data_IF_146864619289
#
_entry.id   IF_146864619289
#
_cell.length_a   1.000
_cell.length_b   1.000
_cell.length_c   1.000
_cell.angle_alpha   90.00
_cell.angle_beta   90.00
_cell.angle_gamma   90.00
#
_symmetry.space_group_name_H-M   'P 1'
#
loop_
_entity.id
_entity.type
_entity.pdbx_description
1 polymer ?
#
# COMPACT_ATOMS: atom_id res chain seq x y z
N UNK A 1 -1.65 -31.04 -22.94
CA UNK A 1 -2.37 -31.32 -21.84
C UNK A 1 -2.42 -30.04 -21.62
N UNK A 2 -3.72 -29.19 -22.08
CA UNK A 2 -3.52 -27.40 -21.36
C UNK A 2 -4.10 -27.89 -20.06
N UNK A 3 -3.57 -27.81 -19.44
CA UNK A 3 -4.51 -27.04 -18.13
C UNK A 3 -5.65 -25.72 -18.06
N UNK A 4 -6.70 -26.60 -17.91
CA UNK A 4 -7.55 -25.62 -18.07
C UNK A 4 -7.88 -24.80 -16.74
N UNK A 5 -6.91 -23.23 -17.08
CA UNK A 5 -7.26 -22.10 -16.19
C UNK A 5 -9.06 -22.24 -15.39
N UNK A 6 -8.32 -22.19 -14.37
CA UNK A 6 -10.12 -22.32 -13.25
C UNK A 6 -9.72 -20.64 -13.07
N UNK A 7 -11.14 -20.12 -14.15
CA UNK A 7 -11.53 -18.70 -13.87
C UNK A 7 -12.00 -18.31 -12.14
N UNK A 8 -12.88 -19.38 -11.69
CA UNK A 8 -12.87 -18.92 -10.28
C UNK A 8 -12.04 -18.32 -9.34
N UNK A 9 -10.78 -19.32 -9.47
CA UNK A 9 -9.41 -19.36 -8.74
C UNK A 9 -8.95 -18.14 -8.99
N UNK A 10 -9.20 -17.53 -10.26
CA UNK A 10 -8.44 -16.34 -10.72
C UNK A 10 -8.97 -14.87 -10.26
N UNK A 11 -10.61 -15.25 -9.47
CA UNK A 11 -11.32 -13.95 -8.47
C UNK A 11 -11.16 -14.36 -7.16
N UNK A 12 -9.82 -14.99 -6.73
CA UNK A 12 -9.70 -14.80 -5.76
C UNK A 12 -8.02 -14.37 -5.05
N UNK A 13 -7.92 -13.50 -6.19
CA UNK A 13 -6.57 -12.62 -5.72
C UNK A 13 -5.07 -13.64 -5.42
N UNK A 14 -5.22 -14.50 -6.92
CA UNK A 14 -3.89 -15.02 -6.86
C UNK A 14 -2.34 -14.00 -6.56
N UNK A 15 -1.42 -14.43 -6.46
CA UNK A 15 -0.48 -14.07 -6.13
C UNK A 15 0.10 -13.62 -7.34
N UNK A 16 -0.21 -13.41 -8.70
CA UNK A 16 -0.37 -13.43 -9.93
C UNK A 16 -0.72 -12.01 -10.30
N UNK A 17 -1.54 -12.14 -9.71
CA UNK A 17 -3.00 -10.89 -10.03
C UNK A 17 -2.70 -9.84 -9.32
N UNK A 18 -2.25 -10.03 -8.16
CA UNK A 18 -2.10 -9.05 -6.65
C UNK A 18 -0.30 -8.61 -7.40
N UNK A 19 0.26 -8.83 -7.86
CA UNK A 19 1.72 -8.17 -8.34
C UNK A 19 1.02 -7.94 -9.83
N UNK A 20 0.48 -8.37 -10.64
CA UNK A 20 -0.28 -7.34 -11.94
C UNK A 20 -0.31 -6.26 -11.51
N UNK A 21 -1.60 -5.97 -10.75
CA UNK A 21 -1.92 -4.73 -10.48
C UNK A 21 -0.66 -4.13 -9.44
N UNK A 22 0.22 -4.24 -8.43
CA UNK A 22 1.28 -3.28 -8.81
C UNK A 22 1.88 -2.89 -9.22
N UNK A 23 2.41 -3.46 -10.42
CA UNK A 23 2.98 -3.47 -11.52
C UNK A 23 2.62 -2.55 -12.75
N UNK A 24 0.88 -2.30 -12.92
CA UNK A 24 0.01 -1.53 -13.48
C UNK A 24 0.39 0.02 -12.54
N UNK A 25 0.79 0.03 -11.13
CA UNK A 25 1.42 1.65 -10.98
C UNK A 25 3.04 1.96 -11.06
N UNK A 26 3.49 1.13 -12.04
CA UNK A 26 4.76 1.41 -11.67
C UNK A 26 4.80 2.65 -13.21
N UNK A 27 5.73 3.99 -12.52
CA UNK A 27 6.18 4.80 -13.21
C UNK A 27 4.97 6.26 -13.13
N UNK A 28 3.75 5.86 -12.80
CA UNK A 28 2.58 6.77 -12.28
C UNK A 28 2.96 6.90 -10.98
N UNK A 29 1.92 7.99 -10.52
CA UNK A 29 1.79 8.98 -9.47
C UNK A 29 0.45 8.36 -8.53
N UNK A 30 0.23 8.06 -7.39
CA UNK A 30 -0.49 7.69 -6.26
C UNK A 30 -0.74 9.04 -5.29
N UNK A 31 -2.09 9.38 -5.54
CA UNK A 31 -2.14 10.73 -5.27
C UNK A 31 -3.03 10.65 -3.78
N UNK A 32 -2.66 10.73 -2.49
CA UNK A 32 -3.60 11.26 -1.28
C UNK A 32 -4.63 12.18 -1.20
N UNK A 33 -5.76 11.77 -1.07
CA UNK A 33 -7.11 12.46 -1.17
C UNK A 33 -7.34 11.92 0.04
N UNK A 34 -8.84 13.72 0.62
CA UNK A 34 -9.12 13.46 1.34
C UNK A 34 -10.64 13.44 1.25
N UNK A 35 -11.52 13.71 0.21
CA UNK A 35 -12.33 14.34 -0.28
C UNK A 35 -12.98 13.53 -1.52
N UNK A 36 -13.99 13.47 -2.20
CA UNK A 36 -14.58 13.11 -2.86
C UNK A 36 -14.09 14.16 -4.42
N UNK A 37 -14.22 15.16 -4.16
CA UNK A 37 -13.80 16.16 -4.93
C UNK A 37 -12.35 15.83 -5.35
N UNK A 38 -11.51 16.04 -4.56
CA UNK A 38 -10.09 15.64 -4.55
C UNK A 38 -9.17 14.71 -5.55
N UNK A 39 -10.03 13.44 -5.26
CA UNK A 39 -9.95 12.07 -5.84
C UNK A 39 -10.49 12.51 -7.54
N UNK A 40 -11.19 13.25 -8.07
CA UNK A 40 -11.85 13.46 -9.35
C UNK A 40 -10.64 14.56 -9.91
N UNK A 41 -10.06 15.49 -9.05
CA UNK A 41 -8.94 16.87 -9.57
C UNK A 41 -7.79 15.25 -9.49
N UNK A 42 -7.65 14.36 -8.61
CA UNK A 42 -6.20 13.66 -8.97
C UNK A 42 -6.08 13.10 -10.12
N UNK A 43 -7.46 12.10 -10.54
CA UNK A 43 -7.66 11.51 -11.80
C UNK A 43 -7.80 12.53 -13.24
N UNK A 44 -8.27 13.14 -13.16
CA UNK A 44 -8.05 14.65 -13.80
C UNK A 44 -6.69 14.99 -14.44
N UNK A 45 -5.96 15.11 -13.55
CA UNK A 45 -4.48 15.04 -13.21
C UNK A 45 -3.39 14.13 -14.01
N UNK A 46 -4.22 13.10 -14.20
CA UNK A 46 -3.29 11.70 -14.35
C UNK A 46 -2.52 10.87 -13.51
N UNK A 47 -3.46 10.84 -12.20
CA UNK A 47 -3.00 10.18 -11.19
C UNK A 47 -3.06 8.63 -11.51
N UNK A 48 -1.97 7.60 -11.83
CA UNK A 48 -2.86 6.17 -11.70
C UNK A 48 -3.53 5.28 -10.89
N UNK A 49 -3.50 6.18 -9.28
CA UNK A 49 -4.44 5.79 -8.30
C UNK A 49 -4.55 6.96 -7.31
N UNK A 50 -5.86 6.60 -6.28
CA UNK A 50 -5.64 7.92 -5.21
C UNK A 50 -5.68 6.64 -3.63
N UNK A 51 -4.99 7.57 -3.16
CA UNK A 51 -4.73 6.59 -1.28
C UNK A 51 -6.30 7.43 -0.53
N UNK A 52 -7.22 6.96 -0.17
CA UNK A 52 -8.59 7.74 0.42
C UNK A 52 -7.93 7.70 1.79
N UNK A 53 -8.12 8.68 2.09
CA UNK A 53 -7.48 9.52 3.51
C UNK A 53 -8.59 10.61 4.38
N UNK A 54 -8.82 9.99 5.62
CA UNK A 54 -9.38 11.10 6.34
C UNK A 54 -8.46 12.54 7.02
N UNK A 55 -7.47 12.00 7.26
CA UNK A 55 -6.02 13.55 7.12
C UNK A 55 -5.12 12.54 6.54
N UNK A 56 -4.05 13.80 6.11
CA UNK A 56 -3.01 13.17 5.58
C UNK A 56 -2.09 13.31 6.16
N UNK A 57 -0.92 12.53 6.19
CA UNK A 57 0.07 12.02 6.64
C UNK A 57 0.50 13.20 7.98
N UNK A 58 1.14 14.54 7.48
CA UNK A 58 1.57 15.26 7.65
C UNK A 58 0.54 15.79 8.81
N UNK A 59 -0.97 15.73 9.10
CA UNK A 59 -1.67 16.13 10.09
C UNK A 59 -2.02 15.12 10.52
N UNK A 60 -1.88 14.06 10.57
CA UNK A 60 -1.63 12.87 11.58
C UNK A 60 -0.16 12.95 12.21
N UNK A 61 0.78 13.14 12.11
CA UNK A 61 1.54 13.56 12.37
C UNK A 61 2.08 14.28 13.73
N UNK A 62 1.37 15.99 13.23
CA UNK A 62 1.21 16.70 14.20
C UNK A 62 0.09 16.48 15.17
N UNK A 63 -0.45 16.10 15.18
CA UNK A 63 -1.81 15.30 16.35
C UNK A 63 -1.14 13.79 17.21
N UNK A 64 0.47 13.39 16.63
CA UNK A 64 0.85 12.63 17.76
C UNK A 64 1.27 11.68 16.96
N UNK A 65 0.92 11.52 15.34
CA UNK A 65 1.01 10.03 14.37
C UNK A 65 0.70 8.85 14.90
N UNK A 66 -0.65 9.02 15.32
CA UNK A 66 -1.87 7.88 15.93
C UNK A 66 -3.12 8.48 15.22
N UNK A 67 -3.95 7.28 14.49
CA UNK A 67 -4.80 7.33 13.84
C UNK A 67 -5.39 5.69 13.65
N UNK A 68 -6.17 6.22 12.91
CA UNK A 68 -6.99 4.84 12.28
C UNK A 68 -7.64 4.52 10.96
N UNK A 69 -8.04 3.48 10.25
CA UNK A 69 -8.36 3.02 9.16
C UNK A 69 -9.39 4.56 9.28
N UNK A 70 -9.82 4.90 7.63
CA UNK A 70 -10.85 6.15 7.46
C UNK A 70 -11.67 5.48 7.56
N UNK A 71 -13.20 6.54 7.95
CA UNK A 71 -14.22 6.08 7.51
C UNK A 71 -15.02 5.33 6.21
N UNK A 72 -15.75 4.53 6.66
CA UNK A 72 -15.88 3.55 5.44
C UNK A 72 -16.60 4.43 4.70
N UNK A 73 -17.82 5.57 5.12
CA UNK A 73 -18.56 6.33 4.18
C UNK A 73 -17.75 7.43 3.39
N UNK A 74 -16.55 7.47 3.82
CA UNK A 74 -15.43 8.90 2.93
C UNK A 74 -15.29 7.57 1.69
N UNK A 75 -14.06 6.32 2.29
CA UNK A 75 -13.88 5.35 1.35
C UNK A 75 -14.67 5.34 0.11
N UNK A 76 -16.30 4.92 0.78
CA UNK A 76 -17.06 5.02 -0.60
C UNK A 76 -17.25 5.99 -1.32
N UNK A 77 -17.55 7.05 -1.30
CA UNK A 77 -17.74 8.40 -1.43
C UNK A 77 -16.40 8.21 -2.73
N UNK A 78 -15.24 8.26 -2.23
CA UNK A 78 -13.92 8.30 -3.26
C UNK A 78 -14.35 7.00 -4.10
N UNK A 79 -14.45 6.08 -3.90
CA UNK A 79 -14.56 5.15 -4.96
C UNK A 79 -15.96 5.18 -6.20
N UNK A 80 -16.90 5.67 -5.61
CA UNK A 80 -17.85 6.22 -6.39
C UNK A 80 -17.54 7.41 -7.06
N UNK A 81 -17.02 8.17 -7.25
CA UNK A 81 -16.20 9.19 -7.75
C UNK A 81 -15.43 9.42 -8.69
N UNK A 82 -14.24 8.24 -8.76
CA UNK A 82 -13.26 8.09 -9.29
C UNK A 82 -13.49 7.05 -10.07
N UNK A 83 -12.95 6.35 -11.43
CA UNK A 83 -12.60 5.37 -12.77
C UNK A 83 -11.16 4.55 -12.07
N UNK A 84 -10.27 5.31 -11.73
CA UNK A 84 -8.60 4.87 -11.00
C UNK A 84 -9.23 4.28 -10.00
N UNK A 85 -7.98 3.13 -9.75
CA UNK A 85 -8.30 2.25 -8.14
C UNK A 85 -7.64 3.01 -6.97
N UNK A 86 -8.50 2.48 -6.23
CA UNK A 86 -8.36 3.55 -5.04
C UNK A 86 -7.85 2.65 -4.02
N UNK A 87 -6.71 3.06 -3.45
CA UNK A 87 -6.07 2.72 -2.03
C UNK A 87 -6.69 3.19 -0.68
N UNK A 88 -6.63 2.55 0.58
CA UNK A 88 -6.85 2.41 1.80
C UNK A 88 -6.08 1.95 2.61
N UNK A 89 -5.66 2.70 3.97
CA UNK A 89 -4.71 2.52 4.77
C UNK A 89 -5.57 1.58 6.19
N UNK A 90 -4.71 0.45 6.53
CA UNK A 90 -5.14 -0.36 7.67
C UNK A 90 -3.84 -0.18 8.47
N UNK A 91 -3.97 0.08 9.90
CA UNK A 91 -3.08 -0.01 10.83
C UNK A 91 -2.19 -1.55 10.37
N UNK A 92 -1.12 -0.94 11.07
CA UNK A 92 -0.05 -2.13 11.48
C UNK A 92 -0.89 -3.33 12.11
N UNK A 93 -1.07 -4.50 11.77
CA UNK A 93 -1.28 -6.09 12.52
C UNK A 93 -2.77 -6.02 12.53
N UNK A 94 -3.38 -4.73 12.09
CA UNK A 94 -4.81 -5.11 12.58
C UNK A 94 -5.81 -5.80 11.32
N UNK A 95 -6.39 -6.91 11.35
CA UNK A 95 -6.50 -7.35 9.92
C UNK A 95 -7.93 -7.37 9.85
N UNK A 96 -9.05 -6.72 11.33
CA UNK A 96 -10.06 -6.22 10.74
C UNK A 96 -10.63 -4.83 10.09
N UNK A 97 -9.44 -4.28 10.57
CA UNK A 97 -9.25 -3.38 9.20
C UNK A 97 -9.10 -3.46 7.80
N UNK A 98 -8.31 -3.93 7.79
CA UNK A 98 -7.79 -5.21 6.37
C UNK A 98 -9.21 -5.73 5.44
N UNK A 99 -9.61 -6.29 6.35
CA UNK A 99 -10.96 -6.99 5.89
C UNK A 99 -12.29 -6.41 6.02
N UNK A 100 -12.54 -5.15 6.32
CA UNK A 100 -13.49 -4.16 6.39
C UNK A 100 -13.02 -3.32 4.76
N UNK A 101 -11.95 -2.66 4.13
CA UNK A 101 -11.38 -2.39 3.27
C UNK A 101 -11.68 -3.32 2.10
N UNK A 102 -11.69 -4.27 2.19
CA UNK A 102 -11.53 -5.21 1.05
C UNK A 102 -13.19 -5.35 1.14
N UNK A 103 -13.94 -5.57 1.79
CA UNK A 103 -15.30 -5.70 1.84
C UNK A 103 -16.12 -4.63 1.24
N UNK A 104 -15.28 -3.16 1.42
CA UNK A 104 -15.87 -1.88 0.89
C UNK A 104 -15.69 -1.46 -0.35
N UNK A 105 -14.53 -2.73 -1.33
CA UNK A 105 -13.95 -2.34 -2.47
C UNK A 105 -13.23 -2.00 -3.25
N UNK A 106 -12.04 -1.44 -2.08
CA UNK A 106 -11.12 -0.74 -2.28
C UNK A 106 -9.81 -2.19 -3.09
N UNK A 107 -8.91 -1.47 -4.04
CA UNK A 107 -8.13 -2.20 -4.70
C UNK A 107 -6.83 -2.85 -4.36
N UNK A 108 -6.34 -1.99 -3.25
CA UNK A 108 -5.30 -2.04 -2.49
C UNK A 108 -5.49 -1.52 -1.39
N UNK A 109 -5.28 -2.21 0.08
CA UNK A 109 -4.54 -2.16 1.19
C UNK A 109 -3.03 -1.23 1.54
N UNK A 110 -3.05 -0.23 2.15
CA UNK A 110 -1.52 0.00 2.72
C UNK A 110 -1.41 -0.36 4.14
N UNK A 111 -1.01 -0.99 4.36
CA UNK A 111 -1.12 -1.21 5.83
C UNK A 111 0.73 -0.44 6.02
N UNK A 112 0.15 0.30 7.12
CA UNK A 112 1.08 1.50 7.11
C UNK A 112 1.47 2.40 9.06
N UNK A 113 2.49 2.69 8.35
CA UNK A 113 3.49 3.06 9.92
C UNK A 113 2.66 4.04 10.00
N UNK A 114 1.98 5.02 9.03
CA UNK A 114 1.80 6.35 9.34
C UNK A 114 0.56 6.43 10.08
N UNK A 115 -0.46 5.38 10.35
CA UNK A 115 -1.79 5.18 11.42
C UNK A 115 -1.08 4.67 12.72
N UNK A 116 -0.02 3.91 12.40
CA UNK A 116 0.30 3.36 13.80
C UNK A 116 2.11 3.57 13.94
N UNK A 117 2.74 3.18 15.31
CA UNK A 117 3.63 2.92 15.20
C UNK A 117 4.50 1.87 15.09
N UNK A 118 5.26 1.42 14.17
CA UNK A 118 5.84 0.20 13.23
C UNK A 118 6.07 -0.84 14.36
N UNK A 119 5.38 -2.21 13.96
CA UNK A 119 5.77 -3.51 14.93
C UNK A 119 6.45 -3.95 13.81
N UNK A 120 8.08 -4.37 14.42
CA UNK A 120 8.96 -5.50 13.09
C UNK A 120 8.28 -6.78 13.22
N UNK A 121 7.24 -7.01 14.26
CA UNK A 121 7.02 -8.79 14.77
C UNK A 121 5.36 -9.09 13.66
N UNK A 122 4.70 -8.25 14.19
CA UNK A 122 3.39 -8.42 14.52
C UNK A 122 2.63 -7.58 13.06
N UNK A 123 2.53 -8.25 12.01
CA UNK A 123 2.23 -7.77 10.45
C UNK A 123 0.99 -8.33 10.32
N UNK A 124 0.08 -8.36 9.43
CA UNK A 124 -1.07 -8.72 8.58
C UNK A 124 -0.49 -10.10 7.91
N UNK A 125 -1.27 -10.84 7.58
CA UNK A 125 -0.59 -12.12 6.89
C UNK A 125 -1.30 -11.85 5.80
N UNK A 126 -1.06 -10.91 4.76
CA UNK A 126 -1.60 -10.38 3.61
C UNK A 126 -2.09 -11.96 2.55
N UNK A 127 -1.44 -13.09 2.61
CA UNK A 127 -1.92 -14.19 2.15
C UNK A 127 -3.35 -14.93 2.51
N UNK A 128 -4.13 -14.19 3.44
CA UNK A 128 -5.02 -14.33 3.63
C UNK A 128 -6.83 -13.70 3.24
N UNK A 129 -6.18 -13.01 2.48
CA UNK A 129 -6.71 -11.78 1.31
C UNK A 129 -6.51 -11.99 0.53
N UNK A 130 -7.71 -11.54 -0.48
CA UNK A 130 -7.60 -11.50 -1.78
C UNK A 130 -6.85 -10.02 -2.76
N UNK A 131 -7.01 -9.23 -1.76
CA UNK A 131 -6.61 -7.42 -3.08
C UNK A 131 -4.98 -7.69 -2.12
N UNK A 132 -4.41 -7.09 -3.30
CA UNK A 132 -3.14 -6.59 -2.94
C UNK A 132 -2.68 -5.98 -1.79
N UNK A 133 -1.33 -5.93 -0.94
CA UNK A 133 -1.24 -5.15 -0.01
C UNK A 133 0.14 -4.57 -0.53
N UNK A 134 0.57 -2.81 -0.20
CA UNK A 134 1.30 -2.49 0.14
C UNK A 134 2.04 -2.21 0.94
N UNK A 135 3.12 -2.48 1.33
CA UNK A 135 4.22 -2.31 2.72
C UNK A 135 5.24 -0.87 2.96
N UNK A 136 5.56 -0.19 3.97
CA UNK A 136 6.69 0.65 3.79
C UNK A 136 7.67 -0.41 4.41
N UNK A 137 9.19 0.07 3.99
CA UNK A 137 10.55 -0.61 4.74
C UNK A 137 11.17 0.51 4.60
N UNK A 138 12.22 0.31 5.32
CA UNK A 138 13.75 1.19 5.40
C UNK A 138 15.10 0.06 5.04
N UNK A 139 14.84 -0.66 4.82
CA UNK A 139 15.74 -1.57 4.90
C UNK A 139 15.33 -3.23 3.72
N UNK A 140 16.34 -4.25 3.44
CA UNK A 140 16.31 -4.69 2.64
C UNK A 140 15.82 -6.18 2.96
N UNK A 141 16.19 -6.04 4.64
CA UNK A 141 15.47 -7.26 5.65
C UNK A 141 14.06 -7.06 5.53
N UNK A 142 13.86 -5.92 5.71
CA UNK A 142 12.46 -5.25 6.37
C UNK A 142 11.21 -5.99 5.10
N UNK A 143 12.07 -5.40 4.07
CA UNK A 143 11.38 -5.62 2.60
C UNK A 143 11.27 -6.94 2.44
N UNK A 144 12.39 -8.15 2.89
CA UNK A 144 11.78 -9.48 2.85
C UNK A 144 11.10 -10.11 3.59
N UNK A 145 10.69 -9.13 4.89
CA UNK A 145 9.86 -10.04 5.49
C UNK A 145 8.43 -9.58 4.83
N UNK A 146 8.43 -8.32 4.87
CA UNK A 146 6.86 -7.82 3.81
C UNK A 146 6.41 -8.37 2.61
N UNK A 147 7.54 -9.00 1.96
CA UNK A 147 7.16 -9.77 1.02
C UNK A 147 6.62 -11.17 1.15
N UNK A 148 7.33 -12.29 2.28
CA UNK A 148 7.28 -13.15 2.89
C UNK A 148 5.81 -13.11 3.12
N UNK A 149 5.31 -12.16 3.63
CA UNK A 149 4.00 -12.17 4.45
C UNK A 149 2.85 -11.92 3.28
N UNK A 150 3.21 -11.68 2.01
CA UNK A 150 2.27 -12.01 0.97
C UNK A 150 2.30 -10.07 1.03
N UNK A 151 2.94 -9.07 0.81
CA UNK A 151 2.71 -7.58 0.31
C UNK A 151 3.28 -7.89 -1.44
N UNK A 152 2.73 -7.05 -2.23
CA UNK A 152 2.69 -6.96 -3.83
C UNK A 152 3.45 -6.14 -3.91
N UNK A 153 3.48 -4.88 -3.67
CA UNK A 153 4.28 -3.80 -3.56
C UNK A 153 4.69 -3.64 -2.05
N UNK A 154 6.37 -2.42 -2.62
CA UNK A 154 7.34 -2.01 -0.96
C UNK A 154 7.22 -0.82 -1.72
N UNK A 155 6.95 0.35 -0.59
CA UNK A 155 7.37 1.59 -0.24
C UNK A 155 8.56 2.14 0.49
N UNK A 156 9.26 2.95 0.01
CA UNK A 156 10.03 3.39 1.24
C UNK A 156 9.28 3.96 2.37
N UNK A 157 9.57 4.15 3.46
CA UNK A 157 9.28 4.67 4.89
C UNK A 157 9.72 6.00 4.69
N UNK A 158 10.31 6.22 4.58
CA UNK A 158 10.97 7.69 4.57
C UNK A 158 10.78 8.69 5.16
N UNK A 159 10.02 9.98 5.51
CA UNK A 159 9.38 10.93 6.05
C UNK A 159 8.10 11.17 6.01
N UNK A 160 6.66 10.59 5.89
CA UNK A 160 5.33 10.46 5.78
C UNK A 160 5.04 12.17 5.14
N UNK A 161 4.33 12.71 4.23
CA UNK A 161 3.78 13.54 4.03
C UNK A 161 4.49 15.07 3.89
N UNK A 162 5.28 14.75 2.73
CA UNK A 162 6.12 15.64 1.89
C UNK A 162 7.72 15.94 3.14
N UNK A 163 7.82 15.65 3.94
CA UNK A 163 8.87 15.50 4.87
C UNK A 163 10.38 15.57 4.13
N UNK A 164 11.23 14.67 4.56
CA UNK A 164 13.17 15.13 4.28
C UNK A 164 12.53 13.67 3.34
N UNK A 165 13.07 14.43 1.62
CA UNK A 165 12.86 13.13 1.02
C UNK A 165 14.84 12.80 0.85
N UNK A 166 15.07 13.46 1.51
CA UNK A 166 16.69 11.80 1.78
C UNK A 166 16.52 11.07 2.64
N UNK A 167 15.65 11.48 3.63
CA UNK A 167 15.04 9.93 4.29
C UNK A 167 14.70 8.75 3.47
N UNK A 168 13.79 9.07 2.33
CA UNK A 168 13.27 7.80 1.24
C UNK A 168 14.68 8.04 0.39
N UNK A 169 15.19 8.32 0.08
CA UNK A 169 17.03 7.59 -0.48
C UNK A 169 17.44 7.61 -0.17
N UNK A 170 17.69 7.17 1.25
CA UNK A 170 18.52 6.45 1.71
C UNK A 170 17.75 5.37 1.91
N UNK A 171 16.58 5.13 2.46
CA UNK A 171 15.78 4.01 2.64
C UNK A 171 15.75 3.01 1.05
N UNK A 172 15.77 4.03 0.39
CA UNK A 172 15.54 2.78 -1.09
C UNK A 172 17.55 2.26 -1.57
N UNK A 173 18.58 3.34 -1.33
CA UNK A 173 19.64 2.82 -1.03
C UNK A 173 20.03 1.42 -0.40
N UNK A 174 19.62 1.20 0.30
CA UNK A 174 19.41 0.57 1.38
C UNK A 174 18.86 -0.80 0.74
N UNK A 175 18.03 -0.82 0.11
CA UNK A 175 17.23 -1.66 0.03
C UNK A 175 18.08 -2.27 -1.63
N UNK A 176 18.31 -1.56 -2.36
CA UNK A 176 19.57 -1.62 -4.05
C UNK A 176 20.63 -2.13 -3.45
N UNK A 177 20.76 -1.17 -2.71
CA UNK A 177 22.82 -1.41 -3.00
C UNK A 177 23.38 -2.98 -2.10
N UNK A 178 22.52 -3.22 -1.10
CA UNK A 178 22.71 -4.64 -0.05
C UNK A 178 22.52 -5.78 -1.33
N UNK A 179 22.07 -6.01 -2.65
CA UNK A 179 21.69 -6.96 -3.33
C UNK A 179 23.06 -7.54 -4.40
N UNK A 180 23.55 -6.12 -4.68
CA UNK A 180 25.02 -6.37 -5.55
C UNK A 180 26.23 -6.77 -4.92
N UNK A 181 26.46 -6.44 -3.78
CA UNK A 181 27.39 -6.81 -2.51
C UNK A 181 27.48 -7.97 -2.18
N UNK A 182 26.12 -8.91 -2.32
CA UNK A 182 25.88 -10.51 -2.23
C UNK A 182 26.23 -11.25 -3.48
N UNK A 183 26.35 -11.02 -4.35
CA UNK A 183 26.47 -11.09 -6.20
C UNK A 183 28.03 -11.17 -6.37
N UNK A 184 28.98 -10.72 -5.56
CA UNK A 184 30.63 -10.93 -5.58
C UNK A 184 31.26 -11.08 -4.32
N UNK A 185 30.75 -11.83 -3.32
CA UNK A 185 30.99 -12.19 -2.23
C UNK A 185 31.09 -13.94 -2.89
N UNK A 186 31.72 -14.12 -3.43
CA UNK A 186 32.02 -16.08 -3.83
C UNK A 186 33.38 -16.27 -3.80
#
# INVERSE_FOLDING_TARGET
MTQLVDLNKMRHGTELLKRGFAKMQEGGVIMDVVTPEQAHIAEDAGATAVMALERVPADIRADGGVARMSHPDLIRGIIDTTSIPVMAKARIGHDEEARVLQELGVDMVDESEVLTPADPFYHIAKNDFTIPFVCGCTNLGEACRRIMEGAAMIRTKGEAGTGNVVSAVQHLSLIHISEPTRRYAI
#
